data_IF_371315923781
#
_entry.id   IF_371315923781
#
_cell.length_a   1.000
_cell.length_b   1.000
_cell.length_c   1.000
_cell.angle_alpha   90.00
_cell.angle_beta   90.00
_cell.angle_gamma   90.00
#
_symmetry.space_group_name_H-M   'P 1'
#
loop_
_entity.id
_entity.type
_entity.pdbx_description
1 polymer ?
#
# COMPACT_ATOMS: atom_id res chain seq x y z
N UNK A 1 13.41 18.89 -20.76
CA UNK A 1 12.09 17.63 -19.64
C UNK A 1 12.54 18.87 -18.41
N UNK A 2 10.95 19.34 -17.34
CA UNK A 2 11.53 19.81 -15.89
C UNK A 2 12.30 19.14 -15.55
N UNK A 3 13.25 19.64 -13.89
CA UNK A 3 14.36 18.55 -13.68
C UNK A 3 12.93 18.42 -12.19
N UNK A 4 13.08 17.28 -11.76
CA UNK A 4 12.11 16.16 -10.78
C UNK A 4 13.11 16.50 -9.26
N UNK A 5 12.69 16.91 -8.42
CA UNK A 5 13.70 16.31 -6.88
C UNK A 5 12.46 15.15 -6.57
N UNK A 6 13.18 14.11 -5.44
CA UNK A 6 12.90 12.91 -5.50
C UNK A 6 13.75 12.56 -4.16
N UNK A 7 13.43 11.39 -2.74
CA UNK A 7 13.72 10.62 -2.36
C UNK A 7 14.64 9.67 -2.70
N UNK A 8 15.91 9.50 -2.85
CA UNK A 8 16.31 7.85 -3.15
C UNK A 8 16.18 6.66 -2.42
N UNK A 9 15.98 5.84 -3.46
CA UNK A 9 15.19 4.79 -3.24
C UNK A 9 16.55 3.81 -3.20
N UNK A 10 16.98 2.94 -3.71
CA UNK A 10 17.87 2.31 -3.99
C UNK A 10 19.33 2.66 -5.22
N UNK A 11 20.24 2.55 -5.19
CA UNK A 11 21.77 2.99 -5.58
C UNK A 11 21.23 4.61 -6.60
N UNK A 12 21.34 4.81 -7.32
CA UNK A 12 20.42 6.06 -8.51
C UNK A 12 19.54 6.18 -8.64
N UNK A 13 18.53 5.66 -8.42
CA UNK A 13 16.95 5.19 -8.44
C UNK A 13 16.37 6.52 -6.94
N UNK A 14 15.28 6.84 -7.72
CA UNK A 14 14.85 7.57 -6.92
C UNK A 14 13.12 6.64 -6.30
N UNK A 15 12.47 7.31 -5.50
CA UNK A 15 11.27 6.86 -4.42
C UNK A 15 10.16 7.73 -5.57
N UNK A 16 9.38 7.32 -6.34
CA UNK A 16 8.36 7.99 -6.90
C UNK A 16 7.18 8.43 -6.44
N UNK A 17 7.20 7.67 -4.73
CA UNK A 17 6.22 8.59 -3.98
C UNK A 17 5.63 9.63 -3.59
N UNK A 18 6.80 10.16 -3.52
CA UNK A 18 6.95 11.77 -3.13
C UNK A 18 7.86 12.86 -3.82
N UNK A 19 7.41 13.54 -5.05
CA UNK A 19 8.36 14.14 -5.83
C UNK A 19 7.65 15.42 -5.68
N UNK A 20 8.99 16.53 -6.27
CA UNK A 20 8.50 17.79 -6.51
C UNK A 20 8.65 17.91 -8.28
N UNK A 21 7.42 18.31 -9.25
CA UNK A 21 7.73 18.40 -10.64
C UNK A 21 7.32 19.57 -10.61
N UNK A 22 7.85 21.03 -11.69
CA UNK A 22 6.90 21.47 -12.56
C UNK A 22 6.12 20.95 -13.84
N UNK A 23 4.56 20.96 -13.64
CA UNK A 23 3.17 21.19 -14.20
C UNK A 23 4.48 21.48 -15.81
N UNK A 24 3.90 20.67 -16.81
CA UNK A 24 4.69 20.87 -18.41
C UNK A 24 3.76 20.12 -19.27
N UNK A 25 2.85 20.72 -20.14
CA UNK A 25 1.99 19.64 -21.05
C UNK A 25 2.93 19.43 -21.86
N UNK A 26 4.24 19.71 -22.33
CA UNK A 26 5.39 19.45 -23.30
C UNK A 26 5.78 17.77 -22.70
N UNK A 27 6.24 17.82 -21.55
CA UNK A 27 6.31 16.78 -20.64
C UNK A 27 5.54 15.63 -20.77
N UNK A 28 4.08 16.06 -20.15
CA UNK A 28 3.38 15.09 -20.29
C UNK A 28 3.14 14.36 -21.57
N UNK A 29 2.85 15.13 -22.60
CA UNK A 29 2.76 14.71 -24.24
C UNK A 29 3.97 13.85 -24.45
N UNK A 30 5.03 13.96 -24.06
CA UNK A 30 5.84 13.23 -24.41
C UNK A 30 5.72 11.93 -23.67
N UNK A 31 5.72 12.05 -22.32
CA UNK A 31 5.27 10.53 -21.70
C UNK A 31 4.09 9.86 -22.27
N UNK A 32 3.11 10.66 -22.48
CA UNK A 32 1.93 10.09 -23.06
C UNK A 32 2.20 9.63 -24.57
N UNK A 33 2.91 9.93 -25.43
CA UNK A 33 3.24 9.42 -26.75
C UNK A 33 4.42 7.81 -26.90
N UNK A 34 5.07 8.43 -25.87
CA UNK A 34 6.25 6.87 -25.54
C UNK A 34 6.19 6.18 -24.88
N UNK A 35 4.24 5.77 -24.27
CA UNK A 35 4.18 5.13 -22.72
C UNK A 35 4.38 3.94 -23.28
N UNK A 36 3.60 3.17 -24.50
CA UNK A 36 4.61 2.18 -25.00
C UNK A 36 6.07 1.41 -25.42
N UNK A 37 6.72 2.61 -25.69
CA UNK A 37 8.09 2.36 -26.21
C UNK A 37 8.77 2.14 -24.82
N UNK A 38 8.70 3.33 -23.92
CA UNK A 38 9.22 3.37 -22.74
C UNK A 38 9.12 1.86 -21.79
N UNK A 39 10.17 1.22 -21.38
CA UNK A 39 9.29 -0.48 -20.95
C UNK A 39 10.18 0.11 -19.05
N UNK A 40 8.78 -0.24 -18.07
CA UNK A 40 9.33 0.11 -16.60
C UNK A 40 9.98 -1.02 -16.19
N UNK A 41 11.12 -0.88 -15.80
CA UNK A 41 11.63 -1.99 -15.09
C UNK A 41 11.23 -2.77 -14.00
N UNK A 42 9.94 -2.28 -13.26
CA UNK A 42 9.62 -2.99 -12.39
C UNK A 42 8.01 -2.78 -12.69
N UNK A 43 7.28 -2.39 -13.77
CA UNK A 43 5.79 -2.51 -14.31
C UNK A 43 5.39 -1.51 -13.23
N UNK A 44 5.77 -0.28 -12.54
CA UNK A 44 5.08 0.73 -12.28
C UNK A 44 5.94 2.37 -12.30
N UNK A 45 4.88 2.97 -11.82
CA UNK A 45 5.24 5.01 -12.22
C UNK A 45 6.51 4.62 -12.09
N UNK A 46 7.23 4.31 -10.57
CA UNK A 46 8.20 4.49 -10.28
C UNK A 46 9.51 4.01 -11.44
N UNK A 47 9.43 2.47 -11.97
CA UNK A 47 10.19 2.18 -13.02
C UNK A 47 10.41 2.84 -14.26
N UNK A 48 9.14 3.64 -14.28
CA UNK A 48 9.10 4.04 -15.68
C UNK A 48 9.61 5.66 -15.42
N UNK A 49 8.93 5.95 -14.67
CA UNK A 49 9.73 7.68 -14.35
C UNK A 49 11.40 7.96 -14.36
N UNK A 50 11.98 6.58 -13.38
CA UNK A 50 13.39 6.20 -13.64
C UNK A 50 14.20 5.97 -14.45
N UNK A 51 13.66 5.44 -15.69
CA UNK A 51 13.99 5.38 -17.04
C UNK A 51 14.35 6.57 -17.68
N UNK A 52 12.95 7.62 -17.42
CA UNK A 52 13.20 8.97 -17.91
C UNK A 52 13.29 9.79 -17.34
N UNK A 53 13.45 9.80 -16.40
CA UNK A 53 14.26 11.15 -15.35
C UNK A 53 15.69 10.06 -14.41
N UNK A 54 16.39 10.36 -15.64
CA UNK A 54 18.00 10.13 -15.42
C UNK A 54 18.51 10.88 -14.48
N UNK A 55 18.71 11.77 -14.36
CA UNK A 55 18.85 13.40 -13.26
C UNK A 55 17.93 13.76 -13.07
N UNK A 56 18.26 13.78 -11.66
CA UNK A 56 17.39 13.77 -10.52
C UNK A 56 17.77 15.14 -9.70
N UNK A 57 16.99 15.47 -8.63
CA UNK A 57 17.78 16.39 -7.34
C UNK A 57 17.27 15.52 -6.05
N UNK A 58 18.02 15.15 -5.08
CA UNK A 58 17.90 14.51 -3.83
C UNK A 58 16.94 15.51 -2.73
N UNK A 59 15.59 15.61 -2.58
CA UNK A 59 15.00 15.76 -1.11
C UNK A 59 15.28 14.87 0.24
N UNK A 60 15.83 15.10 1.35
CA UNK A 60 16.11 14.36 2.41
C UNK A 60 14.96 13.57 2.40
N UNK A 61 15.44 12.42 3.15
CA UNK A 61 14.43 11.27 3.49
C UNK A 61 13.42 11.48 4.50
N UNK A 62 13.69 12.50 5.78
CA UNK A 62 12.36 12.61 6.28
C UNK A 62 11.13 13.08 5.36
N UNK A 63 11.08 13.36 4.33
CA UNK A 63 9.90 13.85 3.43
C UNK A 63 9.38 12.56 2.73
N UNK A 64 10.30 11.68 2.44
CA UNK A 64 9.66 10.37 2.36
C UNK A 64 10.15 9.05 3.18
N UNK A 65 9.97 8.90 3.87
CA UNK A 65 10.67 7.79 4.70
C UNK A 65 9.56 6.49 4.92
N UNK A 66 10.50 5.03 4.37
CA UNK A 66 9.49 4.10 3.79
C UNK A 66 9.12 3.58 5.34
N UNK A 67 7.80 2.91 5.17
CA UNK A 67 7.91 1.69 6.59
C UNK A 67 7.94 0.40 6.05
N UNK A 68 9.35 0.34 6.62
CA UNK A 68 9.97 -0.54 5.84
C UNK A 68 11.20 -1.29 7.05
N UNK A 69 11.30 -2.51 7.15
CA UNK A 69 12.57 -2.86 7.99
C UNK A 69 13.53 -3.94 7.28
N UNK A 70 14.51 -3.84 6.35
CA UNK A 70 14.76 -3.91 5.72
C UNK A 70 15.64 -5.71 6.35
N UNK A 71 15.63 -6.73 5.20
CA UNK A 71 16.75 -7.18 6.05
C UNK A 71 17.82 -7.31 6.34
N UNK A 72 18.51 -8.02 7.26
CA UNK A 72 19.98 -7.69 8.07
C UNK A 72 19.88 -6.31 8.61
N UNK A 73 18.51 -6.12 8.65
CA UNK A 73 18.67 -4.67 10.00
C UNK A 73 19.16 -5.04 11.52
N UNK A 74 19.72 -4.06 11.97
CA UNK A 74 20.21 -4.48 13.24
C UNK A 74 19.15 -4.29 14.23
N UNK A 75 19.10 -5.15 15.64
CA UNK A 75 17.55 -4.67 16.35
C UNK A 75 17.86 -3.29 16.76
N UNK A 76 18.61 -2.47 17.07
CA UNK A 76 18.72 -0.96 17.39
C UNK A 76 18.61 -0.28 16.18
N UNK A 77 18.70 -0.61 14.70
CA UNK A 77 18.35 0.52 14.04
C UNK A 77 16.50 0.04 13.28
N UNK A 78 15.87 -1.63 13.98
CA UNK A 78 14.31 -1.47 13.78
C UNK A 78 14.13 -0.80 15.07
N UNK A 79 14.51 -0.50 15.99
CA UNK A 79 13.90 -0.15 17.15
C UNK A 79 13.72 1.46 17.09
N UNK A 80 15.05 1.92 16.10
CA UNK A 80 15.12 3.77 16.40
C UNK A 80 14.31 3.64 14.70
N UNK A 81 13.71 2.92 13.78
CA UNK A 81 12.81 3.18 12.97
C UNK A 81 11.52 3.31 13.37
N UNK A 82 11.05 2.72 14.56
CA UNK A 82 10.10 1.87 15.10
C UNK A 82 9.81 3.80 16.14
N UNK A 83 11.09 4.31 16.63
CA UNK A 83 10.67 5.36 17.57
C UNK A 83 10.52 6.56 16.50
N UNK A 84 10.98 6.38 15.52
CA UNK A 84 11.03 7.54 13.99
C UNK A 84 9.07 7.86 13.99
N UNK A 85 8.82 6.33 13.83
CA UNK A 85 7.59 6.75 13.10
C UNK A 85 6.45 7.09 14.59
N UNK A 86 6.88 6.76 15.76
CA UNK A 86 5.70 6.83 16.57
C UNK A 86 6.19 8.42 17.36
N UNK A 87 7.23 9.05 17.04
CA UNK A 87 7.73 10.26 17.70
C UNK A 87 7.06 11.52 17.70
N UNK A 88 6.81 12.00 18.57
CA UNK A 88 5.62 13.05 19.13
C UNK A 88 6.75 14.72 19.65
N UNK A 89 7.00 15.98 19.64
CA UNK A 89 6.85 15.98 17.79
C UNK A 89 7.02 15.07 16.47
N UNK A 90 6.96 15.38 15.67
CA UNK A 90 7.02 14.51 14.29
C UNK A 90 8.78 14.80 14.27
N UNK A 91 9.45 14.09 13.87
CA UNK A 91 10.96 13.47 13.35
C UNK A 91 10.46 13.17 11.48
N UNK A 92 9.69 12.76 11.71
CA UNK A 92 9.31 12.51 9.81
C UNK A 92 8.26 13.22 9.41
N UNK A 93 8.17 13.63 8.52
CA UNK A 93 7.60 15.03 7.87
C UNK A 93 6.49 14.10 7.07
N UNK A 94 7.14 12.79 6.21
CA UNK A 94 6.20 12.14 5.30
C UNK A 94 6.32 10.45 5.78
N UNK A 95 5.59 9.29 6.34
CA UNK A 95 5.52 8.15 6.19
C UNK A 95 4.76 7.70 4.95
N UNK A 96 5.79 7.08 4.54
CA UNK A 96 5.58 6.20 3.23
C UNK A 96 5.09 4.35 3.27
N UNK A 97 3.55 4.58 3.48
CA UNK A 97 3.25 3.06 3.95
C UNK A 97 2.97 1.85 2.71
N UNK A 98 4.19 0.97 2.60
CA UNK A 98 4.14 -0.08 2.05
C UNK A 98 3.96 -1.31 2.40
N UNK A 99 3.91 -2.43 1.87
CA UNK A 99 2.71 -3.47 2.04
C UNK A 99 1.09 -3.44 1.99
N UNK A 100 0.66 -3.81 2.67
CA UNK A 100 -0.98 -4.02 2.45
C UNK A 100 -1.38 -2.63 3.56
N UNK A 101 -2.48 -2.12 3.18
CA UNK A 101 -2.81 -0.47 3.59
C UNK A 101 -3.10 -0.42 4.72
N UNK A 102 -3.28 0.56 5.94
CA UNK A 102 -3.80 0.67 7.38
C UNK A 102 -5.32 0.53 6.87
N UNK A 103 -5.97 1.12 6.72
CA UNK A 103 -7.26 0.99 6.06
C UNK A 103 -7.87 -0.21 5.78
N UNK A 104 -6.90 -1.30 5.07
CA UNK A 104 -7.21 -2.58 4.63
C UNK A 104 -7.37 -3.44 5.59
N UNK A 105 -6.38 -3.37 6.45
CA UNK A 105 -6.52 -4.15 8.07
C UNK A 105 -7.80 -3.78 8.97
N UNK A 106 -7.95 -4.59 10.14
CA UNK A 106 -8.27 -4.43 11.30
C UNK A 106 -7.66 -3.21 12.19
N UNK A 107 -8.13 -2.21 12.75
CA UNK A 107 -7.91 -1.05 13.53
C UNK A 107 -6.83 -1.54 14.71
N UNK A 108 -7.10 -2.73 15.41
CA UNK A 108 -6.53 -3.52 16.35
C UNK A 108 -4.80 -3.67 16.15
N UNK A 109 -4.51 -4.03 15.12
CA UNK A 109 -3.11 -4.01 14.46
C UNK A 109 -2.90 -3.84 13.12
N UNK A 110 -1.59 -3.88 12.98
CA UNK A 110 -1.16 -4.17 11.09
C UNK A 110 -1.06 -5.20 11.29
N UNK A 111 -2.15 -5.54 10.12
CA UNK A 111 -2.55 -6.99 9.63
C UNK A 111 -1.31 -7.44 8.83
N UNK A 112 -0.40 -6.69 8.07
CA UNK A 112 0.57 -7.56 7.38
C UNK A 112 1.89 -8.13 8.52
N UNK A 113 1.47 -8.41 9.86
CA UNK A 113 1.88 -9.25 10.85
C UNK A 113 1.58 -10.74 10.73
N UNK A 114 0.49 -11.06 9.74
CA UNK A 114 -0.41 -12.09 9.67
C UNK A 114 0.52 -13.27 8.49
N UNK A 115 1.21 -12.40 7.54
CA UNK A 115 1.75 -12.49 6.41
C UNK A 115 3.23 -12.29 6.66
N UNK A 116 4.14 -13.89 6.13
CA UNK A 116 5.58 -13.74 6.54
C UNK A 116 5.79 -12.87 4.87
N UNK A 117 5.52 -13.05 4.05
CA UNK A 117 5.93 -11.91 2.93
C UNK A 117 5.86 -10.31 3.22
N UNK A 118 4.93 -10.13 4.38
CA UNK A 118 4.78 -8.82 4.99
C UNK A 118 5.41 -7.84 5.92
N UNK A 119 6.06 -8.71 6.50
CA UNK A 119 6.65 -8.73 8.02
C UNK A 119 7.35 -7.33 7.41
N UNK A 120 7.94 -7.37 6.71
CA UNK A 120 8.99 -6.46 6.35
C UNK A 120 8.44 -4.93 6.60
N UNK A 121 7.40 -5.13 6.04
CA UNK A 121 6.41 -3.52 6.25
C UNK A 121 5.15 -3.60 7.58
N UNK A 122 5.96 -4.61 8.24
CA UNK A 122 4.35 -4.48 9.73
C UNK A 122 5.16 -3.85 10.51
N UNK A 123 3.89 -2.95 11.23
CA UNK A 123 4.59 -2.03 12.06
C UNK A 123 3.25 -1.43 13.06
N UNK A 124 2.65 -1.91 13.97
CA UNK A 124 1.78 -1.06 14.92
C UNK A 124 1.73 0.13 15.41
N UNK A 125 3.01 0.71 15.54
CA UNK A 125 3.23 1.99 15.78
C UNK A 125 2.94 2.90 14.88
N UNK A 126 3.38 2.76 13.47
CA UNK A 126 2.84 3.59 12.24
C UNK A 126 1.19 3.34 11.69
N UNK A 127 0.66 1.77 12.14
CA UNK A 127 -0.40 1.49 12.01
C UNK A 127 -1.22 2.91 13.02
N UNK A 128 -0.99 2.64 14.36
CA UNK A 128 -2.00 3.45 15.22
C UNK A 128 -1.56 4.92 14.68
N UNK A 129 -0.62 5.30 14.46
CA UNK A 129 -0.40 6.74 13.39
C UNK A 129 -1.00 7.24 12.21
N UNK A 130 -1.46 6.01 12.15
CA UNK A 130 -2.37 6.52 10.37
C UNK A 130 -3.81 6.56 10.65
N UNK A 131 -4.83 5.69 11.86
CA UNK A 131 -5.58 6.01 12.46
C UNK A 131 -5.82 7.02 13.21
N UNK A 132 -4.75 7.83 13.91
CA UNK A 132 -5.10 8.85 14.64
C UNK A 132 -5.35 10.53 13.27
N UNK A 133 -4.53 9.75 12.31
CA UNK A 133 -5.35 10.73 11.25
C UNK A 133 -6.80 11.01 10.70
N UNK A 134 -6.83 9.41 10.32
CA UNK A 134 -8.02 8.72 10.56
C UNK A 134 -9.36 9.28 11.00
N UNK A 135 -9.13 9.41 12.03
CA UNK A 135 -9.55 9.93 13.61
C UNK A 135 -10.03 11.46 13.07
N UNK A 136 -8.96 12.47 12.67
CA UNK A 136 -9.25 13.71 12.03
C UNK A 136 -10.22 13.87 11.25
N UNK A 137 -10.43 13.03 10.14
CA UNK A 137 -10.95 13.11 8.86
C UNK A 137 -12.27 13.43 9.39
N UNK A 138 -13.33 14.36 8.13
CA UNK A 138 -14.57 14.47 8.06
C UNK A 138 -15.53 12.79 8.18
N UNK A 139 -16.57 12.64 8.72
CA UNK A 139 -16.91 11.12 8.70
C UNK A 139 -17.54 10.56 7.44
N UNK A 140 -17.49 11.81 5.96
CA UNK A 140 -17.87 11.47 4.67
C UNK A 140 -16.82 11.10 4.15
N UNK A 141 -15.58 11.24 4.72
CA UNK A 141 -13.88 10.46 3.94
C UNK A 141 -13.94 9.12 5.00
N UNK A 142 -14.15 9.00 6.27
CA UNK A 142 -14.30 7.70 6.75
C UNK A 142 -14.91 6.91 6.37
N UNK A 143 -16.37 7.25 6.02
CA UNK A 143 -16.98 5.90 5.09
C UNK A 143 -16.10 5.46 3.98
N UNK A 144 -15.47 6.27 3.57
CA UNK A 144 -14.38 5.38 2.28
C UNK A 144 -13.83 4.41 2.83
N UNK A 145 -13.08 4.50 3.90
CA UNK A 145 -12.28 3.42 4.52
C UNK A 145 -13.13 2.33 5.41
N UNK A 146 -14.55 2.10 4.98
CA UNK A 146 -15.71 1.19 5.66
C UNK A 146 -15.00 -0.60 4.93
N UNK A 147 -14.53 -1.36 5.42
CA UNK A 147 -14.52 -2.80 5.19
C UNK A 147 -15.41 -3.60 4.52
N UNK A 148 -15.10 -3.71 3.27
CA UNK A 148 -15.96 -4.65 2.39
C UNK A 148 -16.33 -5.86 3.28
N UNK A 149 -17.47 -6.55 2.82
CA UNK A 149 -17.70 -7.68 3.35
C UNK A 149 -16.39 -8.86 3.05
N UNK A 150 -16.13 -8.74 1.67
CA UNK A 150 -15.15 -9.74 1.01
C UNK A 150 -13.70 -9.68 2.11
N UNK A 151 -13.44 -8.35 1.98
CA UNK A 151 -12.29 -8.09 2.87
C UNK A 151 -12.13 -8.25 4.50
N UNK A 152 -13.23 -8.22 5.45
CA UNK A 152 -13.58 -9.07 6.70
C UNK A 152 -13.13 -9.97 6.51
N UNK A 153 -13.79 -10.92 5.67
CA UNK A 153 -13.53 -12.32 5.76
C UNK A 153 -12.15 -12.54 5.95
N UNK A 154 -11.80 -12.13 4.47
CA UNK A 154 -9.84 -12.07 4.24
C UNK A 154 -9.21 -11.93 5.58
N UNK A 155 -9.58 -11.02 6.13
CA UNK A 155 -8.57 -10.74 7.40
C UNK A 155 -9.01 -11.69 8.14
N UNK A 156 -9.91 -12.14 8.61
CA UNK A 156 -10.12 -13.12 9.49
C UNK A 156 -9.16 -14.64 9.03
N UNK A 157 -9.66 -14.95 7.93
CA UNK A 157 -8.98 -15.84 7.28
C UNK A 157 -7.63 -16.11 7.07
N UNK A 158 -6.94 -14.55 7.10
CA UNK A 158 -5.18 -14.32 7.69
C UNK A 158 -4.73 -14.75 9.18
N UNK A 159 -5.87 -14.34 9.44
CA UNK A 159 -5.34 -13.70 11.07
C UNK A 159 -5.20 -15.67 11.42
N UNK A 160 -6.11 -16.40 11.00
CA UNK A 160 -6.22 -18.00 11.30
C UNK A 160 -5.27 -18.59 10.53
N UNK A 161 -4.89 -18.44 9.36
CA UNK A 161 -3.34 -19.08 9.06
C UNK A 161 -2.37 -18.51 9.71
N UNK A 162 -2.19 -17.40 10.20
CA UNK A 162 -1.12 -17.00 11.33
C UNK A 162 -1.51 -17.81 12.70
N UNK A 163 -2.43 -17.90 12.93
CA UNK A 163 -2.55 -18.73 14.44
C UNK A 163 -2.20 -20.16 13.80
N UNK A 164 -2.45 -20.52 12.62
CA UNK A 164 -2.24 -22.38 12.50
C UNK A 164 -0.93 -22.61 12.14
N UNK A 165 -0.39 -21.21 11.83
CA UNK A 165 1.51 -21.18 11.78
C UNK A 165 1.88 -21.15 12.75
N UNK A 166 1.10 -20.64 13.91
CA UNK A 166 1.75 -20.74 15.48
C UNK A 166 2.74 -19.30 15.40
N UNK A 167 2.55 -18.13 14.48
CA UNK A 167 3.56 -16.89 14.10
C UNK A 167 4.10 -16.72 15.50
N UNK A 168 5.42 -16.82 16.14
CA UNK A 168 5.89 -15.87 16.91
C UNK A 168 5.61 -14.68 17.78
N UNK A 169 5.32 -13.96 16.60
CA UNK A 169 5.25 -12.26 17.17
C UNK A 169 3.18 -11.97 17.89
N UNK A 170 2.56 -13.04 17.97
CA UNK A 170 1.69 -13.37 18.56
C UNK A 170 0.29 -12.36 18.21
N UNK A 171 0.32 -11.60 17.38
CA UNK A 171 -0.37 -10.81 16.69
C UNK A 171 -1.74 -11.10 16.41
N UNK A 172 -1.58 -12.60 16.06
CA UNK A 172 -3.21 -12.86 15.42
C UNK A 172 -3.89 -13.10 16.81
N UNK A 173 -3.38 -13.60 17.96
CA UNK A 173 -4.10 -13.67 19.22
C UNK A 173 -4.68 -12.49 19.47
N UNK A 174 -4.64 -11.25 19.16
CA UNK A 174 -5.13 -10.42 19.85
C UNK A 174 -6.53 -9.65 19.52
N UNK A 175 -7.18 -9.45 20.18
CA UNK A 175 -8.99 -9.45 20.00
C UNK A 175 -9.48 -7.96 19.07
N UNK A 176 -10.00 -8.80 17.84
CA UNK A 176 -10.63 -7.37 17.22
C UNK A 176 -11.67 -6.68 17.58
N UNK A 177 -11.48 -5.30 17.38
CA UNK A 177 -12.57 -4.57 18.19
C UNK A 177 -13.41 -3.61 17.29
N UNK A 178 -12.24 -3.31 16.06
CA UNK A 178 -12.50 -2.33 15.23
C UNK A 178 -14.21 -2.73 14.51
N UNK A 179 -14.64 -1.45 15.28
CA UNK A 179 -16.60 -1.35 14.59
C UNK A 179 -16.67 -1.53 13.20
N UNK A 180 -15.74 -1.01 12.16
CA UNK A 180 -15.97 -1.81 10.85
C UNK A 180 -16.42 -3.01 10.56
N UNK A 181 -15.99 -4.12 11.42
CA UNK A 181 -16.77 -5.75 11.31
C UNK A 181 -17.98 -5.61 11.51
N UNK A 182 -18.53 -4.61 12.07
CA UNK A 182 -20.39 -5.09 12.19
C UNK A 182 -20.76 -3.70 11.49
N UNK A 183 -19.95 -3.01 11.22
CA UNK A 183 -20.73 -1.95 10.15
C UNK A 183 -20.77 -2.31 8.63
N UNK A 184 -22.02 -2.13 8.17
CA UNK A 184 -21.90 -2.51 6.44
C UNK A 184 -22.73 -2.13 5.83
N UNK A 185 -21.74 -1.52 3.50
CA UNK A 185 -22.21 -0.56 3.65
C UNK A 185 -22.93 -1.87 2.23
N UNK A 186 -22.90 -2.44 2.28
CA UNK A 186 -23.00 -3.63 0.89
C UNK A 186 -24.32 -4.43 1.16
N UNK A 187 -25.27 -4.78 0.41
CA UNK A 187 -26.28 -5.79 0.12
C UNK A 187 -26.39 -6.84 1.18
N UNK A 188 -25.48 -7.42 0.79
CA UNK A 188 -24.80 -8.84 1.52
C UNK A 188 -23.81 -8.19 2.57
N UNK A 189 -23.60 -8.63 3.97
CA UNK A 189 -22.90 -8.25 5.00
C UNK A 189 -22.10 -9.52 5.50
N UNK A 190 -22.86 -10.52 5.42
CA UNK A 190 -22.86 -11.86 6.41
C UNK A 190 -21.31 -12.45 5.77
N UNK A 191 -20.14 -12.00 6.23
CA UNK A 191 -18.76 -12.20 6.02
C UNK A 191 -18.52 -13.18 6.49
N UNK A 192 -18.88 -13.83 8.02
CA UNK A 192 -18.82 -15.27 8.15
C UNK A 192 -19.05 -16.30 7.70
N UNK A 193 -20.16 -15.94 6.76
CA UNK A 193 -20.30 -17.38 5.89
C UNK A 193 -19.71 -17.48 4.98
N UNK A 194 -18.89 -16.25 4.67
CA UNK A 194 -17.85 -16.70 3.28
C UNK A 194 -16.71 -17.16 3.30
N UNK A 195 -16.40 -17.28 4.72
CA UNK A 195 -15.25 -18.13 5.30
C UNK A 195 -15.68 -19.20 5.22
N UNK A 196 -16.53 -20.70 5.19
CA UNK A 196 -16.87 -21.22 5.31
C UNK A 196 -16.26 -22.09 3.34
N UNK A 197 -16.20 -21.29 2.11
CA UNK A 197 -15.48 -21.50 1.19
C UNK A 197 -14.80 -20.81 1.03
N UNK A 198 -13.72 -20.20 1.79
CA UNK A 198 -12.59 -19.26 1.45
C UNK A 198 -11.39 -20.36 1.48
N UNK A 199 -10.62 -20.43 0.17
CA UNK A 199 -9.64 -21.20 0.16
C UNK A 199 -9.89 -22.34 -1.02
N UNK A 200 -11.57 -22.42 -1.08
CA UNK A 200 -12.14 -23.58 -1.90
C UNK A 200 -11.06 -23.41 -3.49
N UNK A 201 -11.33 -22.11 -3.42
CA UNK A 201 -11.26 -21.49 -5.02
C UNK A 201 -9.70 -21.91 -5.90
N UNK A 202 -9.08 -22.87 -5.36
CA UNK A 202 -7.59 -22.72 -5.65
C UNK A 202 -7.85 -24.00 -6.86
N UNK A 203 -8.94 -24.97 -6.92
CA UNK A 203 -9.28 -25.97 -8.37
C UNK A 203 -10.03 -25.14 -9.12
N UNK A 204 -10.40 -24.16 -8.81
CA UNK A 204 -11.09 -23.33 -10.20
C UNK A 204 -10.74 -22.11 -11.11
N UNK A 205 -10.06 -21.92 -11.90
CA UNK A 205 -9.93 -21.14 -12.93
C UNK A 205 -8.70 -20.15 -12.37
N UNK A 206 -7.23 -20.08 -12.69
CA UNK A 206 -7.05 -18.84 -13.53
C UNK A 206 -7.62 -18.18 -14.79
N UNK A 207 -8.02 -16.97 -13.91
CA UNK A 207 -8.50 -16.00 -14.21
C UNK A 207 -8.50 -14.39 -13.62
N UNK A 208 -7.45 -13.58 -13.87
CA UNK A 208 -7.69 -12.46 -13.74
C UNK A 208 -8.43 -12.09 -14.75
N UNK A 209 -9.27 -11.07 -13.81
CA UNK A 209 -9.95 -10.43 -15.12
C UNK A 209 -8.90 -9.09 -16.01
N UNK A 210 -8.91 -9.40 -17.06
CA UNK A 210 -8.12 -8.26 -17.88
C UNK A 210 -8.35 -6.90 -17.85
N UNK A 211 -8.08 -5.98 -17.71
CA UNK A 211 -8.51 -4.58 -17.96
C UNK A 211 -9.37 -4.43 -19.30
N UNK A 212 -10.48 -3.79 -19.85
CA UNK A 212 -11.52 -3.95 -20.67
C UNK A 212 -10.51 -3.27 -21.42
N UNK A 213 -10.31 -3.34 -22.53
CA UNK A 213 -9.77 -2.48 -23.93
C UNK A 213 -11.02 -1.93 -24.11
N UNK A 214 -11.35 -0.69 -24.78
CA UNK A 214 -11.59 0.24 -25.32
C UNK A 214 -12.01 -0.15 -27.07
N UNK A 215 -13.21 -0.30 -27.10
CA UNK A 215 -13.55 -1.03 -28.50
C UNK A 215 -13.27 0.61 -29.59
N UNK A 216 -12.26 -0.05 -30.39
CA UNK A 216 -12.07 1.10 -31.51
C UNK A 216 -12.82 0.96 -32.28
N UNK A 217 -13.39 2.17 -32.57
CA UNK A 217 -14.93 2.51 -33.47
C UNK A 217 -13.93 2.85 -34.88
N UNK A 218 -14.06 2.62 -35.82
CA UNK A 218 -13.36 2.03 -37.29
C UNK A 218 -13.98 3.61 -37.68
N UNK A 219 -13.63 4.57 -38.04
CA UNK A 219 -13.55 5.68 -38.91
C UNK A 219 -12.99 5.27 -40.64
N UNK A 220 -13.96 4.71 -41.32
CA UNK A 220 -14.43 4.24 -42.89
C UNK A 220 -13.88 6.15 -43.21
N UNK A 221 -12.62 5.94 -44.13
CA UNK A 221 -11.61 6.98 -44.65
C UNK A 221 -12.82 7.45 -45.81
N UNK A 222 -13.68 8.65 -45.89
CA UNK A 222 -13.27 9.87 -47.46
C UNK A 222 -12.97 10.73 -47.48
#
# INVERSE_FOLDING_TARGET
MPEITATGNNATLFNSGVMVIEPSNCTFQLLMEHINEITSYNGGDQGYLNEIFTWWHRIPKHMNFLKHFWEGDSEEAKAKKTQLFGADPPNLYVLHYLGLKPWLCFRDYDCNWNNFMMREFASDVAHSRWWKTHDKMPRKLQSYCLLRTRQKAGLEWDRRQAEKANLEDGHWRRNITDPRLKTCFEKFCFWESMLWHWGEAKNQTKSIPAPATPATMSLSSS
#
